data_IF_113508978535
#
_entry.id   IF_113508978535
#
_cell.length_a   1.000
_cell.length_b   1.000
_cell.length_c   1.000
_cell.angle_alpha   90.00
_cell.angle_beta   90.00
_cell.angle_gamma   90.00
#
_symmetry.space_group_name_H-M   'P 1'
#
loop_
_entity.id
_entity.type
_entity.pdbx_description
1 polymer ?
#
# COMPACT_ATOMS: atom_id res chain seq x y z
N UNK A 1 -16.10 3.79 -16.48
CA UNK A 1 -15.27 3.15 -15.21
C UNK A 1 -13.62 3.95 -15.09
N UNK A 2 -14.05 5.33 -14.95
CA UNK A 2 -12.39 5.73 -14.46
C UNK A 2 -11.45 4.83 -14.23
N UNK A 3 -9.74 5.36 -14.64
CA UNK A 3 -8.90 4.64 -14.42
C UNK A 3 -8.73 4.43 -12.74
N UNK A 4 -9.35 5.58 -11.52
CA UNK A 4 -9.06 5.30 -10.35
C UNK A 4 -10.14 4.32 -9.40
N UNK A 5 -11.37 4.08 -10.47
CA UNK A 5 -12.42 3.23 -9.71
C UNK A 5 -11.82 2.19 -10.06
N UNK A 6 -10.89 1.66 -11.03
CA UNK A 6 -10.31 -0.42 -11.56
C UNK A 6 -9.78 -0.14 -10.06
N UNK A 7 -8.73 1.04 -10.13
CA UNK A 7 -7.23 0.80 -9.44
C UNK A 7 -8.02 0.58 -7.83
N UNK A 8 -9.02 1.20 -7.22
CA UNK A 8 -9.56 0.97 -5.91
C UNK A 8 -10.09 -0.26 -5.31
N UNK A 9 -11.38 -1.08 -6.86
CA UNK A 9 -11.62 -2.41 -6.60
C UNK A 9 -10.32 -3.17 -6.40
N UNK A 10 -9.10 -3.36 -7.74
CA UNK A 10 -7.87 -4.24 -7.39
C UNK A 10 -7.42 -3.94 -6.08
N UNK A 11 -6.96 -2.83 -5.52
CA UNK A 11 -6.60 -2.69 -3.91
C UNK A 11 -7.44 -3.52 -3.50
N UNK A 12 -8.55 -3.55 -3.29
CA UNK A 12 -9.69 -4.04 -2.05
C UNK A 12 -9.46 -5.48 -2.42
N UNK A 13 -9.33 -6.53 -3.95
CA UNK A 13 -9.51 -7.01 -3.55
C UNK A 13 -8.08 -7.83 -3.24
N UNK A 14 -7.00 -7.21 -3.57
CA UNK A 14 -5.81 -7.37 -3.47
C UNK A 14 -5.80 -7.75 -1.65
N UNK A 15 -6.62 -6.43 -0.89
CA UNK A 15 -6.70 -6.93 0.86
C UNK A 15 -7.24 -8.37 0.94
N UNK A 16 -8.27 -8.17 0.55
CA UNK A 16 -8.95 -9.85 0.84
C UNK A 16 -7.72 -11.02 0.12
N UNK A 17 -7.28 -10.98 -0.37
CA UNK A 17 -5.98 -11.60 -1.19
C UNK A 17 -4.36 -11.99 0.42
N UNK A 18 -4.52 -10.40 0.63
CA UNK A 18 -3.64 -10.63 1.17
C UNK A 18 -3.63 -11.18 2.57
N UNK A 19 -5.17 -10.99 3.54
CA UNK A 19 -5.90 -11.84 4.39
C UNK A 19 -5.74 -13.15 4.08
N UNK A 20 -6.10 -13.47 3.18
CA UNK A 20 -5.82 -14.84 3.48
C UNK A 20 -5.01 -15.77 3.24
N UNK A 21 -3.67 -14.79 3.03
CA UNK A 21 -2.36 -15.32 2.83
C UNK A 21 -1.73 -15.20 4.25
N UNK A 22 -2.54 -14.63 5.02
CA UNK A 22 -2.11 -14.15 6.69
C UNK A 22 -0.90 -13.17 6.59
N UNK A 23 -1.12 -12.11 5.61
CA UNK A 23 -0.32 -11.27 5.18
C UNK A 23 -0.97 -9.88 6.17
N UNK A 24 -0.24 -8.89 6.88
CA UNK A 24 -0.99 -8.16 7.60
C UNK A 24 -1.15 -6.78 6.02
N UNK A 25 -2.24 -6.72 6.28
CA UNK A 25 -2.93 -5.50 5.28
C UNK A 25 -2.09 -4.12 5.41
N UNK A 26 -1.79 -3.80 6.82
CA UNK A 26 -1.03 -2.41 7.01
C UNK A 26 0.29 -2.63 5.63
N UNK A 27 0.09 -3.41 4.83
CA UNK A 27 1.47 -3.57 4.23
C UNK A 27 1.14 -3.45 2.84
N UNK A 28 0.06 -2.80 2.69
CA UNK A 28 -0.79 -2.23 1.34
C UNK A 28 -1.35 -0.88 1.62
N UNK A 29 -0.93 0.20 0.52
CA UNK A 29 -1.13 1.61 0.81
C UNK A 29 -2.08 2.56 -0.20
N UNK A 30 -3.10 2.81 -0.46
CA UNK A 30 -3.83 3.32 -2.05
C UNK A 30 -4.24 4.48 -1.31
N UNK A 31 -3.18 5.58 -2.23
CA UNK A 31 -3.36 7.39 -1.43
C UNK A 31 -3.63 8.23 -3.16
N UNK A 32 -4.35 9.11 -2.97
CA UNK A 32 -4.82 9.64 -4.12
C UNK A 32 -4.24 10.98 -3.94
N UNK A 33 -2.88 11.35 -4.62
CA UNK A 33 -2.03 12.77 -4.64
C UNK A 33 -2.34 13.26 -6.05
N UNK A 34 -2.55 14.78 -6.42
CA UNK A 34 -2.47 15.32 -7.33
C UNK A 34 -1.21 15.85 -7.41
N UNK A 35 -0.84 16.36 -8.84
CA UNK A 35 0.13 16.99 -9.27
C UNK A 35 1.40 18.12 -8.53
N UNK A 36 0.14 18.32 -7.95
CA UNK A 36 0.28 19.80 -6.84
C UNK A 36 0.73 19.14 -5.19
N UNK A 37 1.01 18.44 -5.35
CA UNK A 37 0.98 17.98 -3.52
C UNK A 37 2.06 17.42 -3.35
N UNK A 38 2.84 17.61 -4.02
CA UNK A 38 4.52 17.13 -3.67
C UNK A 38 5.02 17.19 -2.31
N UNK A 39 4.53 18.37 -1.46
CA UNK A 39 5.31 18.07 0.04
C UNK A 39 4.14 16.73 0.64
N UNK A 40 2.68 16.97 0.53
CA UNK A 40 1.97 15.31 0.86
C UNK A 40 2.49 14.53 0.54
N UNK A 41 2.88 13.87 -0.88
CA UNK A 41 3.61 12.78 -1.12
C UNK A 41 4.59 12.34 -0.24
N UNK A 42 5.76 13.36 -0.05
CA UNK A 42 7.15 13.21 0.39
C UNK A 42 6.48 13.07 2.51
N UNK A 43 5.25 13.50 2.29
CA UNK A 43 5.43 12.47 4.07
C UNK A 43 4.49 11.29 3.91
N UNK A 44 3.42 11.07 2.86
CA UNK A 44 2.66 9.62 2.73
C UNK A 44 4.05 8.75 2.50
N UNK A 45 4.59 8.90 1.86
CA UNK A 45 6.04 7.73 1.67
C UNK A 45 7.26 7.54 2.82
N UNK A 46 7.19 8.81 3.32
CA UNK A 46 7.93 8.90 4.44
C UNK A 46 7.46 8.03 5.84
N UNK A 47 5.75 8.24 5.73
CA UNK A 47 5.46 7.58 7.13
C UNK A 47 4.96 6.08 7.16
N UNK A 48 4.82 5.94 5.67
CA UNK A 48 4.62 4.43 5.25
C UNK A 48 5.47 3.86 5.20
N UNK A 49 7.05 4.37 4.89
CA UNK A 49 7.87 3.40 4.99
C UNK A 49 8.31 3.00 6.78
N UNK A 50 7.82 4.44 7.21
CA UNK A 50 8.46 4.37 8.67
C UNK A 50 7.43 2.80 9.21
N UNK A 51 6.34 2.91 9.13
CA UNK A 51 5.58 1.79 9.36
C UNK A 51 5.76 0.53 9.06
N UNK A 52 6.09 0.42 7.82
CA UNK A 52 6.78 -1.13 7.17
C UNK A 52 7.83 -1.47 7.64
N UNK A 53 8.67 -0.58 8.17
CA UNK A 53 9.78 -0.68 9.25
C UNK A 53 9.63 -1.33 10.52
N UNK A 54 8.61 -0.88 11.05
CA UNK A 54 7.85 -1.04 12.23
C UNK A 54 7.14 -2.54 12.42
N UNK A 55 6.91 -3.03 11.31
CA UNK A 55 6.14 -4.03 10.72
C UNK A 55 6.82 -5.09 10.86
N UNK A 56 8.14 -5.02 10.34
CA UNK A 56 9.32 -5.48 9.87
C UNK A 56 9.44 -6.46 8.78
N UNK A 57 9.93 -7.62 8.83
CA UNK A 57 10.36 -8.31 7.83
C UNK A 57 9.15 -9.27 6.90
N UNK A 58 9.14 -8.72 5.78
CA UNK A 58 7.55 -9.41 4.84
C UNK A 58 7.92 -11.04 5.44
N UNK A 59 6.90 -11.91 5.77
CA UNK A 59 6.70 -12.94 6.04
C UNK A 59 6.71 -14.05 4.47
N UNK A 60 6.79 -13.15 3.29
CA UNK A 60 7.12 -13.71 2.33
C UNK A 60 8.60 -14.06 2.01
N UNK A 61 9.39 -13.68 2.70
CA UNK A 61 10.81 -14.04 2.80
C UNK A 61 11.45 -12.72 1.43
N UNK A 62 12.90 -13.42 0.89
CA UNK A 62 13.29 -12.31 -0.19
C UNK A 62 12.54 -12.70 -1.21
N UNK A 63 12.12 -11.81 -2.12
CA UNK A 63 11.58 -12.37 -3.53
C UNK A 63 12.42 -13.08 -4.21
N UNK A 64 12.67 -14.26 -4.59
CA UNK A 64 13.48 -14.81 -5.44
C UNK A 64 14.19 -14.17 -6.54
#
# INVERSE_FOLDING_TARGET
MDGNEKASRTVEMTRELLALMGIDNERLALEWVSSAEGARFARIVTDFTNKIKSIGKSPLGVAA
#
